data_IF_834535729393
#
_entry.id   IF_834535729393
#
_cell.length_a   1.000
_cell.length_b   1.000
_cell.length_c   1.000
_cell.angle_alpha   90.00
_cell.angle_beta   90.00
_cell.angle_gamma   90.00
#
_symmetry.space_group_name_H-M   'P 1'
#
loop_
_entity.id
_entity.type
_entity.pdbx_description
1 polymer ?
#
# COMPACT_ATOMS: atom_id res chain seq x y z
N UNK A 1 -61.45 -3.29 -22.66
CA UNK A 1 -62.09 -2.37 -21.51
C UNK A 1 -61.16 -2.28 -21.14
N UNK A 2 -61.31 -0.36 -21.21
CA UNK A 2 -60.63 0.80 -20.42
C UNK A 2 -61.73 1.17 -19.54
N UNK A 3 -60.86 1.37 -18.24
CA UNK A 3 -61.24 2.45 -16.89
C UNK A 3 -60.28 3.38 -17.16
N UNK A 4 -60.53 4.42 -16.90
CA UNK A 4 -59.75 6.17 -17.11
C UNK A 4 -59.78 6.49 -15.86
N UNK A 5 -59.37 7.75 -15.82
CA UNK A 5 -58.56 8.21 -14.74
C UNK A 5 -59.56 9.37 -13.49
N UNK A 6 -59.12 9.23 -12.45
CA UNK A 6 -59.67 10.35 -11.18
C UNK A 6 -58.44 10.87 -10.60
N UNK A 7 -57.80 12.04 -10.36
CA UNK A 7 -57.98 13.29 -10.02
C UNK A 7 -57.48 13.69 -9.26
N UNK A 8 -55.92 14.46 -9.88
CA UNK A 8 -55.41 16.08 -8.36
C UNK A 8 -56.43 16.83 -7.70
N UNK A 9 -55.48 16.45 -6.60
CA UNK A 9 -55.67 17.77 -5.90
C UNK A 9 -54.75 18.19 -4.93
N UNK A 10 -53.98 19.29 -5.34
CA UNK A 10 -52.91 19.85 -4.55
C UNK A 10 -53.10 20.46 -3.52
N UNK A 11 -52.20 20.15 -2.19
CA UNK A 11 -51.90 20.80 -1.26
C UNK A 11 -50.40 21.00 -0.97
N UNK A 12 -49.98 22.38 -1.24
CA UNK A 12 -48.77 22.80 -0.78
C UNK A 12 -48.99 23.30 0.70
N UNK A 13 -47.80 22.60 1.26
CA UNK A 13 -47.91 22.71 2.80
C UNK A 13 -46.36 23.66 2.72
N UNK A 14 -46.24 24.64 3.35
CA UNK A 14 -45.61 25.57 3.71
C UNK A 14 -44.45 25.17 4.91
N UNK A 15 -43.18 25.30 4.42
CA UNK A 15 -42.50 24.54 6.00
C UNK A 15 -42.19 25.98 6.77
N UNK A 16 -42.27 25.58 8.08
CA UNK A 16 -41.98 26.08 9.25
C UNK A 16 -40.44 27.32 9.35
N UNK A 17 -40.23 28.10 9.71
CA UNK A 17 -38.81 28.65 9.70
C UNK A 17 -37.87 28.02 10.23
N UNK A 18 -36.49 28.00 10.23
CA UNK A 18 -35.31 27.21 10.98
C UNK A 18 -34.94 27.90 12.29
N UNK A 19 -34.63 27.07 13.45
CA UNK A 19 -34.20 27.51 14.36
C UNK A 19 -33.03 27.01 14.61
N UNK A 20 -31.74 27.62 14.13
CA UNK A 20 -30.11 27.40 14.59
C UNK A 20 -29.95 27.33 15.78
N UNK A 21 -29.71 25.92 16.77
CA UNK A 21 -29.09 26.05 17.57
C UNK A 21 -27.54 25.97 17.47
N UNK A 22 -26.36 27.06 18.12
CA UNK A 22 -25.23 26.89 18.24
C UNK A 22 -24.74 25.42 18.15
N UNK A 23 -24.04 24.71 17.81
CA UNK A 23 -23.45 23.64 18.28
C UNK A 23 -21.83 23.60 19.38
N UNK A 24 -21.74 23.11 20.49
CA UNK A 24 -20.74 23.38 21.41
C UNK A 24 -19.46 23.06 20.75
N UNK A 25 -18.45 23.64 20.53
CA UNK A 25 -17.03 23.23 19.33
C UNK A 25 -16.70 22.04 20.90
N UNK A 26 -16.41 21.20 20.81
CA UNK A 26 -15.68 20.28 21.95
C UNK A 26 -14.51 19.68 22.19
N UNK A 27 -13.30 20.79 22.88
CA UNK A 27 -11.95 20.48 22.46
C UNK A 27 -11.35 18.98 23.16
N UNK A 28 -10.76 18.37 21.87
CA UNK A 28 -10.74 16.75 22.09
C UNK A 28 -8.69 16.76 22.40
N UNK A 29 -8.29 16.22 23.23
CA UNK A 29 -7.36 15.66 23.76
C UNK A 29 -7.02 14.51 22.55
N UNK A 30 -5.51 14.70 22.25
CA UNK A 30 -5.16 13.29 21.83
C UNK A 30 -3.41 13.10 22.23
N UNK A 31 -3.85 11.86 22.32
CA UNK A 31 -2.57 11.60 23.01
C UNK A 31 -1.43 10.47 22.37
N UNK A 32 -0.82 10.80 21.85
CA UNK A 32 0.75 10.38 21.17
C UNK A 32 1.56 9.36 22.02
N UNK A 33 1.74 8.38 21.49
CA UNK A 33 2.62 6.85 22.19
C UNK A 33 3.88 7.14 22.68
N UNK A 34 4.35 8.50 22.54
CA UNK A 34 5.70 9.16 23.30
C UNK A 34 5.50 10.44 24.63
N UNK A 35 4.22 10.18 25.25
CA UNK A 35 3.87 11.00 26.67
C UNK A 35 4.00 12.24 26.22
N UNK A 36 3.63 13.36 25.51
CA UNK A 36 3.87 14.32 25.15
C UNK A 36 1.80 14.78 25.10
N UNK A 37 2.10 15.66 25.89
CA UNK A 37 0.65 16.29 25.70
C UNK A 37 0.82 17.58 25.60
N UNK A 38 0.16 18.17 24.40
CA UNK A 38 0.03 19.59 24.73
C UNK A 38 -1.76 20.16 24.38
N UNK A 39 -1.73 21.24 24.81
CA UNK A 39 -3.09 21.95 24.83
C UNK A 39 -3.24 22.87 23.57
N UNK A 40 -4.15 23.25 23.06
CA UNK A 40 -4.43 23.90 22.13
C UNK A 40 -5.36 24.75 22.49
N UNK A 41 -5.14 25.80 22.18
CA UNK A 41 -5.49 27.44 22.03
C UNK A 41 -6.26 28.14 20.96
N UNK A 42 -7.37 28.30 20.70
CA UNK A 42 -7.88 29.18 19.68
C UNK A 42 -7.12 30.19 19.53
N UNK A 43 -6.87 30.35 18.30
CA UNK A 43 -5.95 31.44 17.11
C UNK A 43 -7.20 32.37 17.07
N UNK A 44 -7.25 33.86 18.38
CA UNK A 44 -7.81 35.18 17.09
C UNK A 44 -6.45 36.00 17.53
N UNK A 45 -6.04 36.69 16.16
CA UNK A 45 -5.35 37.52 15.84
C UNK A 45 -3.61 37.05 15.73
N UNK A 46 -3.35 37.96 14.63
CA UNK A 46 -1.77 37.63 13.97
C UNK A 46 -0.66 37.67 15.09
N UNK A 47 0.27 37.50 14.04
CA UNK A 47 1.88 37.24 14.93
C UNK A 47 2.16 36.32 16.40
N UNK A 48 2.22 35.16 16.33
CA UNK A 48 2.86 34.55 17.59
C UNK A 48 3.64 33.58 17.11
N UNK A 49 5.13 33.49 16.78
CA UNK A 49 6.19 32.41 17.14
C UNK A 49 6.13 31.27 18.29
N UNK A 50 5.42 29.99 18.04
CA UNK A 50 5.59 29.21 19.34
C UNK A 50 7.01 28.83 19.31
N UNK A 51 7.39 28.70 20.70
CA UNK A 51 8.31 28.51 21.34
C UNK A 51 7.57 27.05 22.17
N UNK A 52 7.70 26.08 21.57
CA UNK A 52 7.85 24.72 22.43
C UNK A 52 8.89 24.87 23.54
N UNK A 53 8.90 25.10 25.08
CA UNK A 53 9.67 24.66 25.93
C UNK A 53 9.67 23.58 26.28
N UNK A 54 10.32 22.43 26.41
CA UNK A 54 10.38 21.01 26.96
C UNK A 54 11.14 21.09 28.19
N UNK A 55 10.51 20.96 29.32
CA UNK A 55 11.03 20.80 30.84
C UNK A 55 11.70 19.05 30.65
N UNK A 56 12.93 19.19 30.31
CA UNK A 56 13.87 17.88 30.39
C UNK A 56 14.17 17.89 32.27
N UNK A 57 13.95 16.59 32.97
CA UNK A 57 14.55 16.45 34.37
C UNK A 57 16.41 15.97 34.19
N UNK A 58 17.10 16.37 35.16
CA UNK A 58 18.53 16.44 34.57
C UNK A 58 19.48 15.33 34.60
N UNK A 59 18.69 13.90 34.57
CA UNK A 59 19.61 13.25 34.60
C UNK A 59 19.94 11.98 32.92
N UNK A 60 19.29 12.30 32.05
CA UNK A 60 19.19 11.23 30.72
C UNK A 60 20.04 11.89 29.43
N UNK A 61 21.67 11.96 30.08
CA UNK A 61 22.30 11.95 29.16
C UNK A 61 22.07 11.01 27.65
N UNK A 62 21.22 10.80 27.07
CA UNK A 62 21.16 9.98 25.86
C UNK A 62 21.22 10.88 24.92
N UNK A 63 22.28 10.84 24.21
CA UNK A 63 22.10 11.95 22.54
C UNK A 63 21.28 11.03 21.72
N UNK A 64 20.40 11.67 21.42
CA UNK A 64 19.38 11.09 19.94
C UNK A 64 19.67 11.33 19.20
N UNK A 65 19.97 10.30 18.27
CA UNK A 65 20.24 10.01 17.19
C UNK A 65 19.50 11.11 16.18
N UNK A 66 20.55 11.30 14.88
CA UNK A 66 19.67 12.21 14.01
C UNK A 66 18.27 12.33 13.48
N UNK A 67 18.25 11.26 13.32
CA UNK A 67 16.22 10.08 12.97
C UNK A 67 15.50 11.11 14.18
N UNK A 68 16.20 10.91 15.03
CA UNK A 68 14.54 11.57 16.59
C UNK A 68 14.54 13.00 16.50
N UNK A 69 15.48 13.31 15.59
CA UNK A 69 15.35 15.39 15.54
C UNK A 69 14.50 15.53 13.94
N UNK A 70 14.66 14.92 13.44
CA UNK A 70 13.55 14.75 11.99
C UNK A 70 12.50 14.45 12.25
N UNK A 71 11.89 13.66 13.55
CA UNK A 71 10.42 13.20 13.87
C UNK A 71 9.72 14.47 14.65
N UNK A 72 10.26 15.66 15.11
CA UNK A 72 9.85 16.49 15.94
C UNK A 72 9.19 17.63 14.88
N UNK A 73 9.70 17.54 13.58
CA UNK A 73 9.69 18.63 13.02
C UNK A 73 8.12 18.85 11.89
N UNK A 74 7.32 17.29 11.64
CA UNK A 74 6.59 17.40 10.85
C UNK A 74 5.46 16.65 11.46
N UNK A 75 5.18 17.55 12.30
CA UNK A 75 3.07 17.43 12.71
C UNK A 75 2.58 18.31 12.58
N UNK A 76 1.75 18.53 10.96
CA UNK A 76 0.81 19.27 10.39
C UNK A 76 0.13 17.88 10.61
N UNK A 77 -0.52 17.75 11.52
CA UNK A 77 -1.79 16.94 11.69
C UNK A 77 -2.50 16.80 10.12
N UNK A 78 -3.32 15.91 9.67
CA UNK A 78 -3.98 16.05 8.72
C UNK A 78 -5.68 16.33 9.40
N UNK A 79 -6.64 17.19 8.92
CA UNK A 79 -7.31 17.62 9.29
C UNK A 79 -8.51 16.74 8.36
N UNK A 80 -8.69 15.47 9.13
CA UNK A 80 -9.54 14.35 9.31
C UNK A 80 -11.13 14.50 9.11
N UNK A 81 -11.83 15.61 9.19
CA UNK A 81 -12.80 16.03 9.53
C UNK A 81 -12.81 17.26 8.10
N UNK A 82 -11.96 17.36 6.99
CA UNK A 82 -11.91 18.23 5.87
C UNK A 82 -11.97 16.89 4.68
N UNK A 83 -11.76 16.21 4.87
CA UNK A 83 -11.32 14.64 3.94
C UNK A 83 -13.28 14.17 3.90
N UNK A 84 -13.06 13.56 2.72
CA UNK A 84 -14.85 13.26 2.34
C UNK A 84 -14.43 12.13 2.59
N UNK A 85 -16.00 11.45 3.27
CA UNK A 85 -15.80 10.20 3.70
C UNK A 85 -16.95 9.23 2.76
N UNK A 86 -16.54 7.77 2.24
CA UNK A 86 -15.27 7.55 2.79
C UNK A 86 -14.08 7.99 1.68
N UNK A 87 -13.05 7.69 2.00
CA UNK A 87 -11.60 8.25 1.81
C UNK A 87 -10.48 7.86 1.69
N UNK A 88 -9.73 7.21 1.02
CA UNK A 88 -8.32 7.04 0.98
C UNK A 88 -8.06 7.98 0.52
N UNK A 89 -6.52 8.67 1.72
CA UNK A 89 -5.74 9.41 1.84
C UNK A 89 -4.57 9.38 2.15
N UNK A 90 -3.66 9.63 0.97
CA UNK A 90 -2.28 10.00 1.41
C UNK A 90 -1.67 11.27 1.48
N UNK A 91 -1.00 11.22 2.34
CA UNK A 91 0.20 12.78 2.74
C UNK A 91 1.12 12.48 2.17
N UNK A 92 1.77 13.33 1.26
CA UNK A 92 2.65 13.40 0.35
C UNK A 92 4.43 13.54 1.07
N UNK A 93 4.29 14.36 2.24
CA UNK A 93 5.23 15.00 2.98
C UNK A 93 5.58 13.19 3.42
N UNK A 94 4.72 12.31 3.93
CA UNK A 94 5.26 10.67 4.13
C UNK A 94 5.78 10.24 3.41
N UNK A 95 5.34 10.53 2.48
CA UNK A 95 5.81 9.69 0.53
C UNK A 95 7.29 9.78 0.79
N UNK A 96 7.29 11.43 0.30
CA UNK A 96 9.02 12.11 0.58
C UNK A 96 9.93 11.14 1.39
N UNK A 97 9.41 11.66 2.69
CA UNK A 97 10.18 10.33 3.76
C UNK A 97 10.75 9.14 3.58
N UNK A 98 9.66 8.43 2.97
CA UNK A 98 9.63 6.98 2.47
C UNK A 98 10.41 7.37 1.22
N UNK A 99 10.48 7.65 0.45
CA UNK A 99 11.65 8.09 -1.03
C UNK A 99 12.82 8.37 -0.53
N UNK A 100 13.35 9.35 0.49
CA UNK A 100 14.67 9.66 0.98
C UNK A 100 15.21 8.18 1.48
N UNK A 101 14.56 7.59 1.78
CA UNK A 101 15.19 6.28 2.66
C UNK A 101 15.14 5.43 1.48
N UNK A 102 14.28 4.90 0.45
CA UNK A 102 14.54 4.31 -1.00
C UNK A 102 15.84 4.60 -1.75
N UNK A 103 15.98 5.95 -2.06
CA UNK A 103 16.75 6.62 -2.41
C UNK A 103 18.22 6.85 -1.85
N UNK A 104 18.47 6.80 -0.29
CA UNK A 104 19.97 6.45 0.29
C UNK A 104 19.78 5.15 0.04
N UNK A 105 19.18 3.81 0.29
CA UNK A 105 19.69 2.25 -0.24
C UNK A 105 20.28 2.26 -1.64
N UNK A 106 19.32 2.78 -2.61
CA UNK A 106 19.23 2.74 -3.98
C UNK A 106 21.18 3.44 -4.33
N UNK A 107 21.67 4.13 -4.08
CA UNK A 107 22.48 4.82 -4.61
C UNK A 107 23.88 4.55 -3.36
N UNK A 108 23.46 4.29 -2.27
CA UNK A 108 24.38 3.52 -1.45
C UNK A 108 25.09 1.85 -1.70
N UNK A 109 23.77 1.33 -1.78
CA UNK A 109 24.23 0.00 -2.42
C UNK A 109 24.62 -0.02 -3.69
N UNK A 110 24.17 1.00 -5.06
CA UNK A 110 24.22 1.09 -6.00
C UNK A 110 23.72 -0.05 -6.80
N UNK A 111 22.38 -0.36 -6.54
CA UNK A 111 21.18 -0.90 -7.06
C UNK A 111 20.29 -0.35 -7.57
N UNK A 112 19.59 -0.95 -8.82
CA UNK A 112 18.17 -0.73 -9.28
C UNK A 112 17.12 -0.51 -8.05
N UNK A 113 16.09 -0.06 -7.80
CA UNK A 113 14.55 0.45 -7.35
C UNK A 113 14.05 0.56 -8.28
N UNK A 114 12.74 -0.14 -8.44
CA UNK A 114 11.54 -0.03 -9.53
C UNK A 114 10.14 -0.46 -8.44
N UNK A 115 9.48 0.51 -8.88
CA UNK A 115 8.53 0.52 -7.69
C UNK A 115 7.56 -1.05 -8.37
N UNK A 116 6.92 -1.37 -7.33
CA UNK A 116 5.67 -2.44 -7.98
C UNK A 116 4.25 -2.20 -7.75
N UNK A 117 4.00 -1.55 -8.70
CA UNK A 117 2.43 -0.95 -8.80
C UNK A 117 1.35 -2.20 -8.22
N UNK A 118 1.35 -3.23 -8.36
CA UNK A 118 0.70 -4.42 -7.47
C UNK A 118 0.43 -4.08 -5.86
N UNK A 119 1.10 -2.94 -5.37
CA UNK A 119 1.30 -2.62 -4.10
C UNK A 119 0.55 -1.26 -3.85
N UNK A 120 1.13 -0.48 -4.88
CA UNK A 120 0.33 1.29 -5.35
C UNK A 120 0.64 1.76 -6.68
N UNK A 121 -0.84 1.95 -7.02
CA UNK A 121 -0.87 2.02 -8.56
C UNK A 121 -1.63 3.48 -8.46
N UNK A 122 -1.49 4.19 -7.45
CA UNK A 122 -1.75 5.95 -7.94
C UNK A 122 -1.24 6.73 -8.61
N UNK A 123 -1.46 6.48 -9.91
CA UNK A 123 -0.53 7.10 -10.53
C UNK A 123 -0.71 8.63 -10.44
N UNK A 124 -0.94 9.21 -9.93
CA UNK A 124 -0.95 11.19 -9.11
C UNK A 124 0.56 11.35 -8.88
N UNK A 125 0.86 10.07 -8.03
CA UNK A 125 2.16 10.27 -7.44
C UNK A 125 3.56 9.91 -8.48
N UNK A 126 3.26 9.14 -9.01
CA UNK A 126 4.15 8.45 -10.37
C UNK A 126 5.54 9.94 -10.60
N UNK A 127 5.23 11.07 -10.91
CA UNK A 127 6.08 12.40 -11.08
C UNK A 127 7.34 11.93 -10.04
N UNK A 128 6.71 11.80 -8.76
CA UNK A 128 7.82 11.76 -7.24
C UNK A 128 7.79 10.42 -7.51
N UNK A 129 7.46 9.53 -7.24
CA UNK A 129 8.07 8.03 -7.60
C UNK A 129 9.52 7.85 -8.60
N UNK A 130 9.27 8.56 -9.89
CA UNK A 130 10.16 8.38 -10.51
C UNK A 130 11.56 9.26 -10.43
N UNK A 131 11.97 10.17 -9.71
CA UNK A 131 12.31 10.63 -9.35
C UNK A 131 13.53 10.13 -7.83
N UNK A 132 12.97 9.26 -7.61
CA UNK A 132 13.22 8.56 -6.50
C UNK A 132 13.77 7.02 -6.82
N UNK A 133 13.54 6.69 -7.95
CA UNK A 133 13.60 4.98 -8.49
C UNK A 133 13.88 4.95 -10.23
N UNK A 134 14.17 3.78 -10.44
CA UNK A 134 14.97 3.52 -11.54
C UNK A 134 13.49 3.21 -12.67
N UNK A 135 12.38 2.74 -12.44
CA UNK A 135 10.93 2.40 -12.82
C UNK A 135 10.22 2.14 -12.88
N UNK A 136 9.65 1.17 -13.03
CA UNK A 136 8.53 0.37 -12.09
C UNK A 136 8.13 -0.94 -12.62
N UNK A 137 7.82 -1.95 -11.91
CA UNK A 137 7.01 -3.58 -12.67
C UNK A 137 5.80 -3.55 -12.44
N UNK A 138 5.52 -3.83 -13.76
CA UNK A 138 4.05 -4.63 -13.77
C UNK A 138 3.86 -5.75 -14.19
N UNK A 139 2.46 -6.10 -13.15
CA UNK A 139 2.05 -7.86 -13.22
C UNK A 139 0.51 -8.10 -14.29
N UNK A 140 0.07 -7.20 -14.85
CA UNK A 140 -0.71 -7.27 -16.17
C UNK A 140 -0.24 -6.31 -16.89
N UNK A 141 -1.21 -6.32 -18.28
CA UNK A 141 -1.53 -5.29 -18.99
C UNK A 141 -1.94 -4.10 -18.80
N UNK A 142 -2.67 -4.32 -17.67
CA UNK A 142 -3.36 -2.73 -17.42
C UNK A 142 -2.31 -1.94 -16.82
N UNK A 143 -1.46 -3.07 -15.56
CA UNK A 143 -0.26 -1.84 -15.19
C UNK A 143 1.07 -1.69 -16.37
N UNK A 144 1.12 -2.75 -17.01
CA UNK A 144 2.25 -2.20 -17.75
C UNK A 144 2.01 -1.10 -18.76
N UNK A 145 0.33 -0.84 -19.09
CA UNK A 145 0.44 0.17 -19.97
C UNK A 145 -0.33 1.50 -19.00
N UNK A 146 -0.09 1.56 -17.95
CA UNK A 146 -0.23 2.25 -17.23
C UNK A 146 1.31 3.00 -16.55
N UNK A 147 2.10 2.02 -16.58
CA UNK A 147 3.64 2.89 -16.26
C UNK A 147 3.88 3.08 -17.64
N UNK A 148 3.76 2.60 -18.99
CA UNK A 148 4.33 3.65 -20.14
C UNK A 148 2.99 4.81 -20.19
N UNK A 149 1.79 4.93 -20.09
CA UNK A 149 1.18 5.80 -20.04
C UNK A 149 1.31 7.30 -18.81
N UNK A 150 1.51 7.05 -17.76
CA UNK A 150 1.69 7.95 -16.47
C UNK A 150 2.70 7.86 -15.89
N UNK A 151 3.56 6.57 -16.15
CA UNK A 151 5.11 6.33 -15.02
C UNK A 151 6.22 7.47 -16.37
N UNK A 152 5.92 7.07 -17.50
CA UNK A 152 6.40 7.41 -18.72
C UNK A 152 8.05 6.84 -19.05
N UNK A 153 7.77 5.43 -18.78
CA UNK A 153 8.59 4.78 -19.21
C UNK A 153 7.99 3.48 -19.54
N UNK A 154 8.98 2.07 -20.34
CA UNK A 154 8.70 1.05 -20.06
C UNK A 154 8.86 0.34 -18.70
N UNK A 155 7.70 -1.09 -18.92
CA UNK A 155 7.90 -1.53 -17.78
C UNK A 155 8.95 -3.04 -17.58
N UNK A 156 8.92 -3.39 -16.40
CA UNK A 156 9.51 -4.49 -16.10
C UNK A 156 8.24 -5.05 -15.84
N UNK A 157 7.75 -6.50 -16.58
CA UNK A 157 6.52 -6.83 -16.71
C UNK A 157 7.01 -8.91 -16.07
N UNK A 158 6.42 -9.03 -15.20
CA UNK A 158 6.07 -10.37 -14.86
C UNK A 158 4.59 -10.98 -14.47
N UNK A 159 4.71 -11.54 -14.87
CA UNK A 159 2.83 -12.34 -14.80
C UNK A 159 2.85 -13.41 -14.82
N UNK A 160 2.08 -14.33 -13.75
CA UNK A 160 2.64 -15.79 -13.64
C UNK A 160 1.88 -16.47 -14.73
N UNK A 161 0.82 -15.77 -15.78
CA UNK A 161 0.60 -16.19 -17.10
C UNK A 161 0.60 -15.23 -18.00
N UNK A 162 0.92 -16.00 -19.26
CA UNK A 162 0.67 -14.74 -20.30
C UNK A 162 -0.04 -15.52 -21.26
N UNK A 163 -1.18 -14.52 -21.83
CA UNK A 163 -1.92 -14.97 -22.95
C UNK A 163 -1.87 -14.25 -24.64
N UNK A 164 -2.36 -15.16 -25.13
CA UNK A 164 -1.88 -14.75 -26.45
C UNK A 164 -2.39 -13.23 -26.82
N UNK A 165 -3.33 -12.93 -26.38
CA UNK A 165 -4.10 -11.56 -26.64
C UNK A 165 -3.47 -10.91 -25.82
N UNK A 166 -2.92 -10.70 -24.65
CA UNK A 166 -2.31 -9.65 -24.26
C UNK A 166 -0.75 -9.34 -24.31
N UNK A 167 -0.42 -10.54 -25.20
CA UNK A 167 1.24 -10.44 -25.22
C UNK A 167 1.70 -9.54 -26.28
N UNK A 168 0.64 -9.07 -27.05
CA UNK A 168 1.29 -8.26 -28.15
C UNK A 168 1.70 -7.04 -27.57
N UNK A 169 0.40 -7.00 -26.61
CA UNK A 169 0.20 -5.05 -25.40
C UNK A 169 1.44 -4.98 -24.48
N UNK A 170 1.73 -6.45 -23.61
CA UNK A 170 2.59 -6.32 -22.82
C UNK A 170 4.14 -6.13 -23.50
N UNK A 171 4.75 -6.50 -24.36
CA UNK A 171 5.55 -6.16 -25.59
C UNK A 171 5.59 -4.85 -25.92
N UNK A 172 4.73 -4.25 -26.05
CA UNK A 172 4.58 -2.44 -26.11
C UNK A 172 5.07 -1.96 -25.13
N UNK A 173 4.36 -2.38 -24.14
CA UNK A 173 4.70 -1.65 -22.67
C UNK A 173 5.93 -2.14 -22.05
N UNK A 174 6.50 -2.90 -22.11
CA UNK A 174 7.80 -3.29 -21.85
C UNK A 174 8.97 -3.51 -22.31
N UNK A 175 10.26 -3.39 -21.36
CA UNK A 175 11.88 -3.46 -21.59
C UNK A 175 12.49 -4.65 -21.12
N UNK A 176 11.85 -5.11 -20.18
CA UNK A 176 11.72 -6.40 -19.41
C UNK A 176 10.63 -7.18 -19.39
N UNK A 177 10.86 -8.94 -19.43
CA UNK A 177 9.90 -9.83 -19.56
C UNK A 177 10.30 -10.49 -18.59
N UNK A 178 10.08 -11.46 -17.30
CA UNK A 178 10.28 -12.31 -17.15
C UNK A 178 9.22 -13.45 -16.97
N UNK A 179 9.79 -14.60 -17.86
CA UNK A 179 8.43 -15.79 -17.73
C UNK A 179 8.75 -16.53 -16.51
N UNK A 180 7.22 -17.45 -16.13
CA UNK A 180 7.39 -17.99 -14.64
C UNK A 180 7.59 -19.38 -15.06
N UNK A 181 7.70 -19.88 -16.48
CA UNK A 181 7.78 -21.00 -16.75
C UNK A 181 8.85 -21.57 -18.36
N UNK A 182 9.13 -22.55 -18.04
CA UNK A 182 10.29 -22.77 -19.46
C UNK A 182 8.86 -22.90 -20.60
N UNK A 183 7.76 -23.67 -20.42
CA UNK A 183 6.73 -23.40 -21.62
C UNK A 183 6.34 -22.14 -21.95
N UNK A 184 5.95 -21.38 -21.27
CA UNK A 184 6.02 -19.53 -21.52
C UNK A 184 7.35 -19.01 -22.00
N UNK A 185 8.60 -19.94 -21.65
CA UNK A 185 9.67 -18.99 -22.71
C UNK A 185 9.47 -19.83 -24.07
N UNK A 186 9.29 -20.89 -23.95
CA UNK A 186 9.46 -21.46 -25.55
C UNK A 186 7.88 -21.05 -26.37
N UNK A 187 6.80 -20.32 -25.96
CA UNK A 187 6.01 -20.30 -26.65
C UNK A 187 6.25 -18.52 -26.75
N UNK A 188 6.78 -17.56 -25.77
CA UNK A 188 6.66 -16.29 -25.93
C UNK A 188 8.40 -15.65 -25.92
N UNK A 189 8.79 -16.33 -25.47
CA UNK A 189 10.64 -15.60 -25.46
C UNK A 189 11.41 -15.69 -27.09
N UNK A 190 11.00 -15.92 -28.27
CA UNK A 190 11.44 -15.69 -29.75
C UNK A 190 10.59 -14.44 -29.58
N UNK A 191 9.72 -14.13 -29.63
CA UNK A 191 8.76 -12.93 -30.38
C UNK A 191 9.35 -11.88 -29.12
N UNK A 192 9.71 -12.03 -28.06
CA UNK A 192 9.93 -10.59 -27.10
C UNK A 192 11.62 -10.45 -27.57
N UNK A 193 12.34 -11.39 -27.83
CA UNK A 193 13.72 -11.50 -28.15
C UNK A 193 13.32 -10.25 -29.83
N UNK A 194 12.92 -10.51 -30.41
CA UNK A 194 12.34 -10.11 -31.69
C UNK A 194 12.38 -8.76 -31.78
N UNK A 195 11.54 -8.71 -30.82
CA UNK A 195 11.20 -6.72 -30.47
C UNK A 195 12.37 -5.99 -29.27
N UNK A 196 13.87 -6.59 -28.85
CA UNK A 196 14.47 -5.44 -28.36
C UNK A 196 14.41 -6.45 -26.97
N UNK A 197 13.37 -6.97 -26.26
CA UNK A 197 13.06 -7.08 -24.54
C UNK A 197 14.53 -8.00 -24.26
N UNK A 198 14.66 -7.47 -23.05
CA UNK A 198 15.52 -8.33 -21.88
C UNK A 198 14.91 -9.32 -21.70
N UNK A 199 14.70 -10.48 -21.48
CA UNK A 199 14.30 -11.70 -21.31
C UNK A 199 14.69 -12.23 -20.02
N UNK A 200 13.81 -12.93 -19.26
CA UNK A 200 14.60 -13.24 -17.52
C UNK A 200 13.14 -14.49 -17.49
N UNK A 201 13.96 -15.08 -16.70
CA UNK A 201 13.30 -16.43 -16.11
C UNK A 201 13.02 -16.62 -14.40
N UNK A 202 11.85 -16.62 -14.25
CA UNK A 202 11.78 -16.55 -12.62
C UNK A 202 12.39 -17.54 -12.11
N UNK A 203 13.00 -17.98 -10.92
CA UNK A 203 13.27 -19.18 -10.32
C UNK A 203 12.60 -19.50 -8.81
N UNK A 204 12.68 -19.79 -8.61
CA UNK A 204 12.50 -20.32 -7.15
C UNK A 204 13.09 -21.35 -6.37
N UNK A 205 13.99 -20.36 -5.18
CA UNK A 205 15.37 -20.73 -4.41
C UNK A 205 14.89 -21.98 -3.81
N UNK A 206 13.36 -22.36 -3.05
CA UNK A 206 12.55 -23.37 -2.29
C UNK A 206 13.12 -22.81 -1.18
N UNK A 207 13.27 -21.54 -0.72
CA UNK A 207 13.60 -20.71 0.31
C UNK A 207 12.95 -19.56 1.08
N UNK A 208 12.07 -19.37 1.73
CA UNK A 208 11.27 -18.52 2.14
C UNK A 208 11.11 -18.52 4.15
N UNK A 209 11.42 -17.31 4.54
CA UNK A 209 11.19 -17.10 5.70
C UNK A 209 9.75 -16.74 6.55
N UNK A 210 8.58 -16.37 5.15
CA UNK A 210 7.21 -16.44 5.27
C UNK A 210 6.28 -17.09 5.62
N UNK A 211 6.43 -17.05 7.39
CA UNK A 211 4.88 -17.98 7.83
C UNK A 211 4.00 -18.70 7.10
N UNK A 212 3.21 -17.97 6.36
CA UNK A 212 2.01 -17.82 5.62
C UNK A 212 2.04 -18.43 4.55
N UNK A 213 1.60 -19.45 4.20
CA UNK A 213 1.54 -20.53 3.03
C UNK A 213 0.81 -19.38 1.68
N UNK A 214 -0.22 -18.74 2.12
CA UNK A 214 -0.38 -17.93 1.36
C UNK A 214 -0.05 -16.64 0.32
N UNK A 215 1.02 -16.25 1.35
CA UNK A 215 2.08 -15.11 0.95
C UNK A 215 3.84 -15.75 0.83
N UNK A 216 3.74 -17.05 1.30
CA UNK A 216 5.10 -17.63 0.53
C UNK A 216 5.14 -18.52 -0.83
N UNK A 217 5.72 -18.21 -1.44
CA UNK A 217 5.77 -18.04 -2.82
C UNK A 217 6.72 -19.03 -3.61
N UNK A 218 7.64 -19.32 -2.19
CA UNK A 218 8.57 -20.94 -2.51
C UNK A 218 8.51 -21.98 -1.67
N UNK A 219 6.96 -22.18 -1.68
CA UNK A 219 6.49 -23.80 -1.43
C UNK A 219 6.97 -24.53 -2.00
N UNK A 220 7.52 -25.79 -1.50
CA UNK A 220 7.99 -26.56 -2.42
C UNK A 220 6.65 -27.32 -3.84
N UNK A 221 5.80 -26.83 -3.45
CA UNK A 221 4.35 -26.88 -4.52
C UNK A 221 3.92 -25.51 -5.04
N UNK A 222 4.21 -24.58 -4.81
CA UNK A 222 4.26 -23.12 -5.68
C UNK A 222 4.08 -23.05 -6.96
N UNK A 223 3.54 -22.28 -7.56
CA UNK A 223 3.05 -22.22 -8.80
C UNK A 223 3.74 -21.24 -9.12
N UNK A 224 5.17 -20.38 -8.56
CA UNK A 224 5.76 -19.64 -9.01
C UNK A 224 6.95 -19.55 -9.26
N UNK A 225 7.55 -19.75 -10.53
CA UNK A 225 8.86 -19.83 -10.61
C UNK A 225 9.38 -21.25 -11.00
N UNK A 226 10.47 -21.58 -11.41
CA UNK A 226 11.23 -22.50 -11.68
C UNK A 226 12.02 -23.31 -10.64
N UNK A 227 11.60 -24.38 -10.29
CA UNK A 227 12.81 -24.77 -9.67
C UNK A 227 14.28 -25.49 -10.27
N UNK A 228 15.07 -25.22 -9.05
CA UNK A 228 16.62 -25.79 -9.75
C UNK A 228 16.72 -27.05 -10.71
N UNK A 229 16.05 -28.22 -10.35
CA UNK A 229 15.87 -28.94 -10.65
C UNK A 229 15.69 -29.17 -12.27
N UNK A 230 14.82 -28.26 -12.61
CA UNK A 230 13.92 -28.24 -13.93
C UNK A 230 15.18 -26.95 -14.79
N UNK A 231 15.77 -26.48 -13.94
CA UNK A 231 16.78 -25.62 -14.88
C UNK A 231 18.30 -25.59 -14.30
N UNK A 232 18.46 -26.90 -14.96
CA UNK A 232 20.38 -26.96 -14.84
C UNK A 232 20.97 -26.24 -15.77
N UNK A 233 20.62 -25.43 -17.24
CA UNK A 233 20.91 -24.84 -18.03
C UNK A 233 20.38 -23.22 -18.21
N UNK A 234 20.88 -22.18 -18.46
CA UNK A 234 19.91 -21.31 -19.20
C UNK A 234 19.65 -21.68 -20.52
N UNK A 235 18.20 -21.34 -20.85
CA UNK A 235 17.84 -21.23 -22.64
C UNK A 235 18.12 -20.05 -23.21
N UNK A 236 19.21 -20.55 -24.57
CA UNK A 236 20.06 -19.51 -25.19
C UNK A 236 18.57 -17.85 -25.30
N UNK A 237 19.32 -16.43 -25.12
CA UNK A 237 18.49 -15.48 -25.26
C UNK A 237 18.07 -14.89 -23.80
N UNK A 238 18.18 -16.04 -22.81
CA UNK A 238 17.70 -15.36 -21.49
C UNK A 238 18.83 -14.81 -20.73
N UNK A 239 18.79 -13.69 -20.63
CA UNK A 239 19.54 -12.41 -19.87
C UNK A 239 19.54 -12.41 -18.63
N UNK A 240 18.32 -12.74 -17.57
CA UNK A 240 18.30 -12.55 -16.45
C UNK A 240 17.49 -13.37 -15.34
N UNK A 241 17.85 -13.87 -14.12
CA UNK A 241 17.26 -14.26 -13.48
C UNK A 241 16.38 -13.51 -12.15
N UNK A 242 14.85 -14.02 -12.46
CA UNK A 242 13.99 -13.00 -10.89
C UNK A 242 14.10 -14.05 -10.21
N UNK A 243 13.98 -13.49 -8.49
CA UNK A 243 13.55 -14.34 -8.18
C UNK A 243 12.56 -13.37 -7.04
N UNK A 244 11.40 -13.89 -6.04
CA UNK A 244 10.39 -13.13 -4.88
C UNK A 244 9.68 -13.69 -4.05
N UNK A 245 10.58 -14.14 -2.88
CA UNK A 245 10.70 -14.89 -2.07
C UNK A 245 9.91 -14.39 -0.62
N UNK A 246 10.33 -12.76 -0.41
CA UNK A 246 10.34 -12.00 0.65
C UNK A 246 8.79 -11.43 0.63
N UNK A 247 8.60 -11.56 1.83
CA UNK A 247 7.04 -10.46 2.54
C UNK A 247 7.54 -9.63 3.40
N UNK A 248 7.58 -8.55 3.88
CA UNK A 248 7.85 -7.66 4.79
C UNK A 248 8.97 -7.75 5.81
N UNK A 249 9.76 -8.38 5.12
CA UNK A 249 10.76 -9.20 5.23
C UNK A 249 12.27 -8.26 5.96
N UNK A 250 13.03 -8.83 6.70
CA UNK A 250 13.93 -7.90 7.46
C UNK A 250 15.56 -7.86 6.61
N UNK A 251 16.72 -7.58 6.59
CA UNK A 251 18.17 -7.72 5.86
C UNK A 251 18.12 -9.05 5.87
N UNK A 252 18.23 -9.73 7.49
CA UNK A 252 18.88 -11.34 7.67
C UNK A 252 18.23 -11.88 6.56
N UNK A 253 16.57 -11.68 5.79
CA UNK A 253 15.86 -12.86 5.68
C UNK A 253 16.19 -12.73 3.78
N UNK A 254 16.89 -11.58 3.71
CA UNK A 254 17.48 -11.32 2.13
C UNK A 254 18.99 -11.98 2.13
N UNK A 255 19.43 -11.67 3.30
CA UNK A 255 20.73 -12.34 3.21
C UNK A 255 20.68 -14.31 3.53
N UNK A 256 20.01 -15.02 4.04
CA UNK A 256 19.53 -16.33 3.65
C UNK A 256 18.93 -16.19 2.90
N UNK A 257 18.30 -15.66 1.57
CA UNK A 257 17.53 -16.07 1.06
C UNK A 257 18.57 -15.92 -0.38
N UNK A 258 19.31 -14.82 -0.22
CA UNK A 258 20.69 -15.32 -1.08
C UNK A 258 21.45 -16.40 -1.56
N UNK A 259 21.81 -16.83 0.10
CA UNK A 259 22.86 -18.14 0.31
C UNK A 259 21.92 -18.97 -0.46
N UNK A 260 20.86 -19.27 -0.68
CA UNK A 260 20.25 -20.91 -0.45
C UNK A 260 19.83 -20.49 -2.57
N UNK A 261 19.56 -18.87 -3.03
CA UNK A 261 19.64 -18.99 -4.19
C UNK A 261 20.80 -18.76 -5.03
N UNK A 262 21.94 -18.79 -4.31
CA UNK A 262 23.68 -18.76 -4.94
C UNK A 262 23.66 -20.35 -4.76
N UNK A 263 23.17 -21.15 -3.74
CA UNK A 263 23.73 -22.84 -3.74
C UNK A 263 22.84 -23.33 -5.03
N UNK A 264 21.71 -22.76 -5.50
CA UNK A 264 20.91 -23.57 -6.53
C UNK A 264 21.06 -22.93 -8.06
N UNK A 265 21.45 -21.69 -8.24
CA UNK A 265 21.41 -21.40 -9.27
C UNK A 265 22.52 -20.39 -9.49
N UNK A 266 23.76 -20.50 -8.51
CA UNK A 266 24.92 -19.42 -8.80
C UNK A 266 25.61 -20.14 -10.31
N UNK A 267 25.73 -21.41 -10.43
CA UNK A 267 26.06 -21.70 -11.74
C UNK A 267 26.00 -21.08 -12.99
N UNK A 268 24.63 -20.09 -12.71
CA UNK A 268 23.45 -19.38 -13.94
C UNK A 268 24.16 -18.23 -13.80
N UNK A 269 24.77 -17.52 -12.94
CA UNK A 269 24.98 -16.42 -12.69
C UNK A 269 25.99 -15.48 -13.25
N UNK A 270 26.93 -16.42 -14.03
CA UNK A 270 28.09 -15.46 -15.07
C UNK A 270 27.53 -15.48 -16.35
N UNK A 271 26.14 -16.80 -16.80
CA UNK A 271 25.42 -16.11 -17.97
C UNK A 271 24.33 -15.09 -18.39
N UNK A 272 24.13 -14.37 -17.14
CA UNK A 272 23.16 -13.42 -16.92
C UNK A 272 23.53 -12.37 -16.92
N UNK A 273 22.83 -11.07 -17.38
CA UNK A 273 23.25 -9.84 -17.44
C UNK A 273 22.76 -8.90 -16.28
N UNK A 274 21.07 -9.48 -15.59
CA UNK A 274 20.76 -8.90 -14.03
C UNK A 274 20.37 -9.85 -13.36
N UNK A 275 20.05 -9.35 -12.11
CA UNK A 275 19.45 -10.24 -11.28
C UNK A 275 18.31 -9.31 -10.80
N UNK A 276 17.15 -9.55 -10.55
CA UNK A 276 15.81 -9.50 -9.85
C UNK A 276 15.50 -9.68 -9.18
N UNK A 277 15.58 -9.12 -7.50
CA UNK A 277 15.71 -9.73 -6.13
C UNK A 277 14.23 -9.95 -5.43
N UNK A 278 13.21 -9.48 -6.32
CA UNK A 278 11.99 -9.16 -6.11
C UNK A 278 11.50 -8.28 -5.00
N UNK A 279 10.20 -8.18 -4.94
CA UNK A 279 10.40 -7.26 -3.64
C UNK A 279 10.40 -7.77 -2.22
N UNK A 280 9.14 -7.52 -1.12
CA UNK A 280 9.43 -7.53 0.14
C UNK A 280 10.54 -7.29 1.17
N UNK A 281 10.98 -6.15 0.58
CA UNK A 281 12.22 -5.35 1.48
C UNK A 281 11.50 -4.15 2.23
N UNK A 282 11.18 -4.20 3.29
CA UNK A 282 9.98 -3.15 3.61
C UNK A 282 11.26 -2.02 4.40
N UNK A 283 12.15 -1.54 3.67
CA UNK A 283 13.24 -0.54 3.73
C UNK A 283 12.72 0.68 4.64
N UNK A 284 11.94 1.42 4.92
CA UNK A 284 11.16 2.13 5.55
C UNK A 284 10.25 1.74 6.72
N UNK A 285 10.12 0.78 7.13
CA UNK A 285 9.30 0.09 8.45
C UNK A 285 10.74 0.85 9.37
N UNK A 286 10.27 1.14 10.53
CA UNK A 286 10.70 2.57 11.68
C UNK A 286 12.19 1.69 12.37
N UNK A 287 12.02 -0.34 12.04
CA UNK A 287 12.96 -0.67 13.21
C UNK A 287 13.89 -1.90 11.54
N UNK A 288 14.11 -1.31 11.02
CA UNK A 288 14.32 -1.33 9.65
C UNK A 288 15.87 -1.48 9.96
N UNK A 289 17.06 -2.12 9.75
CA UNK A 289 18.19 -2.14 9.53
C UNK A 289 18.83 -1.76 8.14
N UNK A 290 18.74 -0.70 7.90
CA UNK A 290 19.07 -0.21 5.84
C UNK A 290 20.93 -0.47 5.84
N UNK A 291 21.28 -0.16 7.05
CA UNK A 291 23.22 0.17 6.62
C UNK A 291 23.36 -1.98 6.27
N UNK A 292 22.53 -2.54 7.29
CA UNK A 292 22.57 -4.18 6.86
C UNK A 292 22.25 -4.48 5.74
N UNK A 293 21.26 -4.03 4.75
CA UNK A 293 20.56 -3.94 3.47
C UNK A 293 21.59 -3.73 2.43
N UNK A 294 22.05 -2.56 2.68
CA UNK A 294 23.13 -1.64 1.83
C UNK A 294 24.34 -2.80 1.59
N UNK A 295 25.33 -2.95 3.16
CA UNK A 295 26.37 -4.57 2.82
C UNK A 295 25.74 -5.69 2.74
N UNK A 296 25.00 -6.28 2.67
CA UNK A 296 24.03 -7.44 1.88
C UNK A 296 24.28 -7.00 0.22
N UNK A 297 23.53 -6.34 -0.46
CA UNK A 297 23.94 -5.85 -1.78
C UNK A 297 25.26 -5.55 -1.87
N UNK A 298 25.95 -5.13 -1.74
CA UNK A 298 27.24 -4.65 -2.02
C UNK A 298 28.46 -5.73 -2.23
N UNK A 299 28.27 -7.02 -1.15
CA UNK A 299 28.55 -7.69 -0.85
C UNK A 299 28.27 -8.90 -1.91
N UNK A 300 27.12 -8.96 -2.29
CA UNK A 300 26.65 -9.86 -3.49
C UNK A 300 26.85 -8.97 -4.87
N UNK A 301 27.33 -7.50 -5.08
CA UNK A 301 28.06 -6.92 -6.36
C UNK A 301 29.13 -7.35 -6.31
N UNK A 302 29.91 -7.46 -4.81
CA UNK A 302 31.27 -7.25 -5.20
C UNK A 302 31.54 -8.95 -5.63
N UNK A 303 30.88 -9.72 -5.61
CA UNK A 303 30.94 -11.31 -5.94
C UNK A 303 30.62 -11.60 -7.62
N UNK A 304 29.37 -10.12 -7.67
CA UNK A 304 29.39 -11.05 -9.20
C UNK A 304 29.26 -9.16 -9.98
N UNK A 305 30.23 -8.45 -10.29
CA UNK A 305 30.32 -7.14 -10.49
C UNK A 305 29.70 -6.84 -12.16
N UNK A 306 29.29 -7.86 -13.02
CA UNK A 306 28.85 -7.68 -14.13
C UNK A 306 27.31 -7.80 -14.20
N UNK A 307 26.65 -8.18 -12.38
CA UNK A 307 25.49 -8.54 -12.96
C UNK A 307 25.12 -6.49 -12.37
N UNK A 308 23.75 -6.29 -13.32
CA UNK A 308 22.34 -5.13 -12.69
C UNK A 308 21.67 -5.96 -11.59
N UNK A 309 22.20 -5.27 -10.22
CA UNK A 309 20.85 -5.90 -9.32
C UNK A 309 19.90 -4.79 -8.95
N UNK A 310 18.79 -5.56 -9.09
CA UNK A 310 17.27 -5.13 -9.44
C UNK A 310 16.68 -5.41 -8.05
N UNK A 311 15.40 -4.27 -7.42
CA UNK A 311 14.90 -4.99 -6.48
C UNK A 311 13.60 -3.90 -6.99
N UNK A 312 12.34 -4.29 -6.52
CA UNK A 312 11.09 -4.58 -6.72
C UNK A 312 9.95 -4.14 -4.98
N UNK A 313 10.51 -3.26 -4.35
CA UNK A 313 9.73 -3.29 -3.02
C UNK A 313 8.46 -2.55 -3.62
N UNK A 314 7.73 -2.88 -2.99
CA UNK A 314 6.27 -2.44 -3.04
C UNK A 314 5.61 -1.34 -1.89
N UNK A 315 5.55 -2.92 -0.91
CA UNK A 315 4.68 -1.38 0.66
C UNK A 315 5.86 -0.18 1.02
N UNK A 316 7.08 -0.90 0.89
CA UNK A 316 8.07 0.50 1.26
C UNK A 316 7.99 1.72 0.75
N UNK A 317 7.22 2.14 -0.31
CA UNK A 317 7.21 2.91 -1.11
C UNK A 317 6.16 4.14 -0.43
N UNK A 318 5.16 3.11 0.23
CA UNK A 318 3.83 3.75 0.16
C UNK A 318 3.23 3.48 1.94
N UNK A 319 4.40 2.61 2.69
CA UNK A 319 4.25 2.51 4.12
C UNK A 319 4.00 3.38 5.11
N UNK A 320 2.83 3.90 5.63
CA UNK A 320 2.67 4.80 6.53
C UNK A 320 2.34 5.84 6.57
N UNK A 321 1.65 5.97 4.85
CA UNK A 321 1.58 7.28 4.12
C UNK A 321 0.23 8.05 3.80
N UNK A 322 -0.44 6.60 4.80
CA UNK A 322 -1.99 7.33 4.66
C UNK A 322 -2.78 6.29 5.20
N UNK A 323 -4.10 7.14 5.38
CA UNK A 323 -5.37 6.63 5.38
C UNK A 323 -6.22 5.91 4.93
N UNK A 324 -7.23 5.23 5.49
CA UNK A 324 -8.90 5.13 4.77
C UNK A 324 -9.38 5.85 5.99
N UNK A 325 -10.14 7.26 5.85
CA UNK A 325 -11.23 7.96 6.19
C UNK A 325 -12.69 7.27 6.18
N UNK A 326 -13.21 6.52 7.16
CA UNK A 326 -14.34 6.27 7.14
C UNK A 326 -15.95 7.47 8.40
N UNK A 327 -16.90 7.50 8.31
CA UNK A 327 -17.74 7.91 9.15
C UNK A 327 -18.89 6.77 10.02
N UNK A 328 -18.96 6.61 11.19
CA UNK A 328 -19.72 5.84 11.95
C UNK A 328 -21.63 6.57 11.33
N UNK A 329 -22.15 5.51 10.19
CA UNK A 329 -23.60 5.85 10.00
C UNK A 329 -24.50 5.47 11.00
N UNK A 330 -24.62 4.58 11.53
CA UNK A 330 -25.04 3.66 12.57
C UNK A 330 -24.47 3.04 13.81
N UNK A 331 -25.24 2.56 14.84
CA UNK A 331 -24.91 1.57 15.86
C UNK A 331 -25.76 0.81 16.13
N UNK A 332 -25.48 -0.70 16.02
CA UNK A 332 -25.95 -2.00 16.21
C UNK A 332 -25.61 -2.35 17.64
N UNK A 333 -26.65 -2.76 18.94
CA UNK A 333 -25.89 -3.45 19.65
C UNK A 333 -26.88 -4.52 19.66
N UNK A 334 -26.34 -5.81 19.72
CA UNK A 334 -27.21 -7.46 19.28
C UNK A 334 -26.15 -8.08 20.39
N UNK A 335 -26.81 -8.99 21.35
CA UNK A 335 -26.27 -9.89 21.72
C UNK A 335 -25.47 -9.92 23.06
N UNK A 336 -24.71 -8.48 23.17
CA UNK A 336 -23.48 -7.90 23.99
C UNK A 336 -22.66 -7.27 23.56
N UNK A 337 -22.66 -7.47 22.24
CA UNK A 337 -22.55 -6.86 20.95
C UNK A 337 -22.36 -5.62 20.52
N UNK A 338 -21.49 -3.97 20.76
CA UNK A 338 -21.50 -2.90 20.30
C UNK A 338 -20.72 -3.02 18.78
N UNK A 339 -21.64 -2.82 17.85
CA UNK A 339 -21.23 -2.58 16.14
C UNK A 339 -21.57 -0.85 16.05
N UNK A 340 -20.12 -0.08 15.47
CA UNK A 340 -20.51 0.97 14.51
C UNK A 340 -20.29 0.49 13.76
N UNK A 341 -21.91 1.04 12.51
CA UNK A 341 -21.45 0.78 11.43
C UNK A 341 -21.05 1.78 10.36
N UNK A 342 -20.43 1.61 9.61
CA UNK A 342 -19.30 2.22 8.51
C UNK A 342 -20.29 2.80 7.36
N UNK A 343 -19.54 3.78 6.50
CA UNK A 343 -19.71 3.85 5.37
C UNK A 343 -18.42 3.28 4.15
N UNK A 344 -17.92 2.43 4.85
CA UNK A 344 -16.95 1.46 4.28
C UNK A 344 -17.22 0.32 4.24
N UNK A 345 -16.78 -0.75 3.71
CA UNK A 345 -16.92 -2.42 3.54
C UNK A 345 -15.63 -3.04 4.13
N UNK A 346 -15.28 -3.83 4.68
CA UNK A 346 -14.10 -4.45 5.33
C UNK A 346 -14.01 -5.17 3.59
N UNK A 347 -15.07 -6.10 3.35
CA UNK A 347 -14.93 -7.14 1.92
C UNK A 347 -14.56 -6.22 0.65
N UNK A 348 -15.46 -4.99 0.51
CA UNK A 348 -14.71 -4.31 -0.77
C UNK A 348 -14.19 -3.15 -0.67
N UNK A 349 -13.49 -2.76 0.64
CA UNK A 349 -12.59 -1.81 0.60
C UNK A 349 -11.03 -2.16 1.13
N UNK A 350 -11.16 -2.76 2.33
CA UNK A 350 -10.14 -3.37 2.77
C UNK A 350 -10.06 -4.95 2.94
N UNK A 351 -10.57 -5.75 1.66
CA UNK A 351 -10.36 -7.34 1.94
C UNK A 351 -9.17 -7.81 2.28
N UNK A 352 -8.03 -7.37 2.13
CA UNK A 352 -7.42 -8.27 2.71
C UNK A 352 -6.53 -8.40 4.03
N UNK A 353 -7.27 -7.15 4.89
CA UNK A 353 -7.85 -7.23 6.33
C UNK A 353 -8.36 -8.78 6.56
N UNK A 354 -9.29 -9.47 5.92
CA UNK A 354 -9.76 -10.67 5.83
C UNK A 354 -9.41 -11.70 5.38
N UNK A 355 -8.49 -11.56 4.25
CA UNK A 355 -7.91 -12.56 3.80
C UNK A 355 -6.82 -12.51 4.00
N UNK A 356 -5.79 -12.00 4.69
CA UNK A 356 -4.64 -12.29 6.11
C UNK A 356 -5.51 -11.82 6.89
N UNK A 357 -5.75 -12.43 7.81
CA UNK A 357 -6.60 -11.94 9.02
C UNK A 357 -6.02 -11.19 10.12
N UNK A 358 -5.39 -9.69 9.61
CA UNK A 358 -4.99 -8.52 10.38
C UNK A 358 -6.30 -7.43 10.98
N UNK A 359 -5.89 -6.93 12.33
CA UNK A 359 -6.76 -6.22 12.48
C UNK A 359 -5.76 -4.81 12.11
N UNK A 360 -6.25 -3.59 11.60
CA UNK A 360 -5.83 -2.38 11.29
C UNK A 360 -5.79 -1.76 12.12
N UNK A 361 -4.89 -0.80 12.35
CA UNK A 361 -4.63 0.24 13.30
C UNK A 361 -5.72 2.00 13.02
N UNK A 362 -6.54 2.16 14.23
CA UNK A 362 -7.38 3.18 14.23
C UNK A 362 -7.02 4.05 14.99
N UNK A 363 -6.84 5.57 14.18
CA UNK A 363 -6.33 6.53 15.11
C UNK A 363 -6.97 6.97 16.49
N UNK A 364 -6.85 7.04 17.66
CA UNK A 364 -7.34 6.72 18.86
C UNK A 364 -8.11 5.74 19.30
N UNK A 365 -7.66 4.36 18.94
CA UNK A 365 -8.63 3.58 19.57
C UNK A 365 -7.05 2.35 19.79
N UNK A 366 -7.30 1.20 20.42
CA UNK A 366 -6.46 0.55 21.13
C UNK A 366 -7.17 -0.89 21.31
N UNK A 367 -6.14 -1.92 21.68
CA UNK A 367 -6.71 -3.00 21.92
C UNK A 367 -7.49 -3.35 23.19
N UNK A 368 -8.47 -3.79 23.38
CA UNK A 368 -9.16 -3.82 24.67
C UNK A 368 -8.63 -4.35 25.51
N UNK A 369 -8.76 -3.37 26.92
CA UNK A 369 -8.13 -4.45 27.98
C UNK A 369 -8.93 -5.07 29.07
N UNK A 370 -9.01 -5.55 30.29
CA UNK A 370 -10.15 -6.23 30.87
C UNK A 370 -11.09 -5.27 31.46
N UNK A 371 -12.16 -5.27 31.22
CA UNK A 371 -13.49 -4.09 31.50
C UNK A 371 -13.22 -3.35 31.17
N UNK A 372 -13.34 -2.79 29.29
CA UNK A 372 -13.35 -1.81 28.91
C UNK A 372 -14.27 -2.28 27.28
N UNK A 373 -15.16 -1.84 27.35
CA UNK A 373 -16.06 -1.47 26.18
C UNK A 373 -15.60 -1.58 24.70
N UNK A 374 -16.13 -2.43 24.65
CA UNK A 374 -15.44 -3.38 22.96
C UNK A 374 -16.45 -2.80 22.02
N UNK A 375 -15.95 -2.67 21.04
CA UNK A 375 -16.28 -1.82 19.59
C UNK A 375 -16.01 -2.41 18.55
N UNK A 376 -16.89 -3.52 18.05
CA UNK A 376 -16.92 -4.02 16.59
C UNK A 376 -16.99 -3.05 15.77
N UNK A 377 -16.01 -2.69 14.48
CA UNK A 377 -16.36 -1.88 13.35
C UNK A 377 -17.23 -2.86 12.17
N UNK A 378 -18.24 -2.40 12.01
CA UNK A 378 -19.07 -3.01 10.89
C UNK A 378 -19.46 -2.31 9.26
N UNK A 379 -19.19 -2.83 8.42
CA UNK A 379 -19.31 -2.29 6.94
C UNK A 379 -20.26 -2.39 6.49
N UNK A 380 -20.65 -1.71 5.45
CA UNK A 380 -21.72 -1.68 4.69
C UNK A 380 -22.28 -2.30 3.61
N UNK A 381 -21.65 -3.46 3.63
CA UNK A 381 -21.95 -4.32 2.27
C UNK A 381 -22.84 -5.49 2.68
N UNK A 382 -23.83 -6.33 2.15
CA UNK A 382 -24.44 -7.10 2.73
C UNK A 382 -23.94 -8.81 3.01
N UNK A 383 -22.36 -8.58 3.01
CA UNK A 383 -21.94 -9.91 3.80
C UNK A 383 -21.95 -10.14 5.01
N UNK A 384 -22.60 -11.39 5.74
CA UNK A 384 -22.66 -11.39 7.19
C UNK A 384 -21.51 -11.08 8.25
N UNK A 385 -20.11 -11.27 7.68
CA UNK A 385 -18.65 -11.43 7.71
C UNK A 385 -17.95 -10.36 7.08
N UNK A 386 -18.91 -9.01 6.90
CA UNK A 386 -18.49 -7.74 6.29
C UNK A 386 -18.05 -6.90 7.81
N UNK A 387 -17.59 -7.22 8.78
CA UNK A 387 -16.95 -6.15 9.89
C UNK A 387 -15.82 -6.82 10.32
N UNK A 388 -14.49 -6.07 11.41
CA UNK A 388 -13.48 -6.60 12.23
C UNK A 388 -13.32 -5.76 13.43
N UNK A 389 -12.94 -6.69 14.32
CA UNK A 389 -12.74 -6.13 15.64
C UNK A 389 -11.53 -6.83 16.84
N UNK A 390 -11.66 -6.34 18.10
CA UNK A 390 -12.77 -5.83 18.66
C UNK A 390 -11.52 -4.52 18.71
N UNK A 391 -11.84 -3.63 19.28
CA UNK A 391 -11.25 -2.04 19.59
C UNK A 391 -11.78 -1.54 20.68
N UNK A 392 -11.07 -0.73 21.67
CA UNK A 392 -11.67 0.15 22.60
C UNK A 392 -10.99 1.14 22.37
N UNK A 393 -12.23 2.53 22.82
CA UNK A 393 -11.93 3.91 22.34
C UNK A 393 -11.78 4.74 23.54
N UNK A 394 -10.37 5.88 23.82
CA UNK A 394 -10.97 6.88 24.75
C UNK A 394 -12.20 6.91 25.19
N UNK A 395 -13.12 7.52 23.55
CA UNK A 395 -14.64 8.44 23.92
C UNK A 395 -15.16 7.08 23.02
N UNK A 396 -16.25 6.20 23.71
CA UNK A 396 -17.14 5.74 22.80
C UNK A 396 -17.83 6.39 21.36
N UNK A 397 -17.54 5.32 20.05
CA UNK A 397 -18.37 6.04 19.09
C UNK A 397 -19.87 6.38 19.00
N UNK A 398 -19.91 7.09 18.06
CA UNK A 398 -21.15 8.09 17.70
C UNK A 398 -21.65 7.97 16.68
N UNK A 399 -22.98 8.22 16.17
CA UNK A 399 -23.04 8.67 14.86
C UNK A 399 -22.30 9.62 14.42
N UNK A 400 -21.96 9.80 13.24
CA UNK A 400 -21.07 10.94 12.50
C UNK A 400 -19.90 11.32 12.90
N UNK A 401 -19.61 10.36 14.01
CA UNK A 401 -17.73 10.05 14.45
C UNK A 401 -16.72 9.83 13.34
N UNK A 402 -15.81 10.25 13.28
CA UNK A 402 -14.71 9.76 11.71
C UNK A 402 -13.92 8.54 12.39
N UNK A 403 -14.11 7.65 11.98
CA UNK A 403 -13.33 6.33 11.78
C UNK A 403 -11.94 6.41 10.83
N UNK A 404 -10.66 6.73 11.36
CA UNK A 404 -9.29 6.65 10.45
C UNK A 404 -8.82 5.21 11.06
N UNK A 405 -8.59 4.66 9.69
CA UNK A 405 -7.81 3.47 9.35
C UNK A 405 -6.80 3.14 9.27
N UNK A 406 -5.71 2.94 9.68
CA UNK A 406 -4.13 3.76 9.18
C UNK A 406 -3.49 2.55 8.63
N UNK A 407 -2.74 3.60 7.90
CA UNK A 407 -1.80 2.46 6.58
C UNK A 407 -2.68 1.89 5.70
N UNK A 408 -3.54 2.06 4.92
CA UNK A 408 -4.18 1.80 4.11
C UNK A 408 -3.98 2.58 2.55
N UNK A 409 -2.68 2.62 2.04
CA UNK A 409 -2.62 3.15 1.12
C UNK A 409 -2.03 2.04 -0.13
N UNK A 410 -0.78 1.11 0.43
CA UNK A 410 -0.44 -0.09 -0.15
C UNK A 410 -1.63 -1.28 -0.12
N UNK A 411 -1.58 -1.99 -1.41
CA UNK A 411 -2.12 -3.16 -1.02
C UNK A 411 -3.70 -3.09 -1.03
N UNK A 412 -4.12 -2.52 -0.05
CA UNK A 412 -5.49 -1.91 0.67
C UNK A 412 -6.08 -1.20 -0.67
N UNK A 413 -5.93 -0.19 -0.51
CA UNK A 413 -6.65 0.55 -2.08
C UNK A 413 -6.49 -0.02 -3.22
N UNK A 414 -5.33 -1.10 -3.82
CA UNK A 414 -5.47 -1.26 -5.32
C UNK A 414 -6.10 -2.32 -4.77
N UNK A 415 -6.75 -3.35 -4.07
CA UNK A 415 -7.97 -4.62 -3.84
C UNK A 415 -9.00 -4.41 -3.81
N UNK A 416 -9.59 -3.06 -3.79
CA UNK A 416 -11.12 -2.55 -3.70
C UNK A 416 -11.77 -3.01 -5.19
N UNK A 417 -13.57 -3.64 -3.96
CA UNK A 417 -14.19 -3.93 -5.48
C UNK A 417 -15.57 -3.20 -5.15
N UNK A 418 -16.32 -3.67 -5.83
CA UNK A 418 -17.88 -2.68 -5.90
C UNK A 418 -19.00 -3.99 -5.58
N UNK A 419 -18.51 -4.98 -4.54
CA UNK A 419 -19.84 -5.81 -4.21
C UNK A 419 -20.66 -5.43 -3.77
N UNK A 420 -22.30 -6.01 -4.53
CA UNK A 420 -23.25 -4.86 -3.76
C UNK A 420 -23.45 -3.50 -4.00
N UNK A 421 -22.68 -2.92 -5.25
CA UNK A 421 -22.61 -1.95 -5.93
C UNK A 421 -22.50 -1.12 -4.48
N UNK A 422 -21.65 -1.40 -3.74
CA UNK A 422 -21.15 -0.18 -2.81
C UNK A 422 -19.64 0.64 -3.24
N UNK A 423 -20.00 1.62 -3.37
CA UNK A 423 -19.18 3.04 -4.22
C UNK A 423 -17.54 2.49 -3.13
N UNK A 424 -16.55 2.56 -4.53
CA UNK A 424 -14.95 2.83 -3.71
C UNK A 424 -15.11 4.27 -2.91
N UNK A 425 -14.49 4.37 -2.08
CA UNK A 425 -14.12 5.76 -1.13
C UNK A 425 -13.04 6.26 -2.37
N UNK A 426 -13.72 7.76 -1.97
CA UNK A 426 -12.80 8.51 -2.85
C UNK A 426 -11.64 8.27 -2.63
N UNK A 427 -10.24 9.32 -3.63
CA UNK A 427 -8.93 9.05 -3.26
C UNK A 427 -8.51 10.62 -3.26
N UNK A 428 -7.56 10.96 -2.03
CA UNK A 428 -7.31 12.29 -2.16
C UNK A 428 -5.44 12.39 -1.53
N UNK A 429 -5.21 13.71 -1.87
CA UNK A 429 -3.35 13.52 -1.40
C UNK A 429 -3.74 14.98 -1.05
N UNK A 430 -2.71 14.77 0.57
CA UNK A 430 -2.50 15.83 1.09
C UNK A 430 -1.06 16.53 0.64
N UNK A 431 -1.25 17.75 -0.21
CA UNK A 431 -0.02 18.34 -0.36
C UNK A 431 0.91 19.00 0.39
N UNK A 432 2.58 18.51 0.06
CA UNK A 432 3.58 19.27 0.71
C UNK A 432 3.33 20.53 1.76
N UNK A 433 2.34 21.34 0.99
CA UNK A 433 1.54 22.53 1.59
C UNK A 433 0.42 22.28 2.21
N UNK A 434 0.30 21.45 2.88
CA UNK A 434 -0.99 20.88 3.53
C UNK A 434 -2.48 21.38 2.61
N UNK A 435 -2.35 21.42 1.52
CA UNK A 435 -3.40 21.29 1.04
C UNK A 435 -3.77 20.11 0.55
N UNK A 436 -5.54 20.13 0.66
CA UNK A 436 -6.19 18.69 0.43
C UNK A 436 -6.52 18.89 -0.68
N UNK A 437 -6.34 17.89 -1.94
CA UNK A 437 -6.59 17.17 -3.41
C UNK A 437 -7.67 15.87 -3.26
N UNK A 438 -8.48 16.15 -3.76
CA UNK A 438 -9.46 14.98 -3.83
C UNK A 438 -9.26 14.99 -5.48
N UNK A 439 -8.30 13.61 -5.82
CA UNK A 439 -7.76 13.18 -7.31
C UNK A 439 -8.68 11.99 -7.53
N UNK A 440 -9.53 11.68 -7.21
CA UNK A 440 -10.31 10.93 -7.57
C UNK A 440 -11.83 11.11 -6.91
N UNK A 441 -13.14 10.72 -7.74
CA UNK A 441 -14.28 10.06 -7.16
C UNK A 441 -14.82 9.55 -7.99
N UNK A 442 -15.50 8.49 -7.18
CA UNK A 442 -16.14 7.33 -7.56
C UNK A 442 -18.19 7.30 -7.41
N UNK A 443 -18.77 6.76 -8.62
CA UNK A 443 -19.96 7.11 -8.45
C UNK A 443 -20.79 5.81 -9.46
N UNK A 444 -22.23 6.41 -9.35
CA UNK A 444 -22.89 5.13 -9.88
C UNK A 444 -22.67 4.61 -11.83
N UNK A 445 -21.90 5.11 -12.07
CA UNK A 445 -21.69 4.44 -13.68
C UNK A 445 -19.90 4.00 -13.70
N UNK A 446 -18.91 4.02 -12.50
CA UNK A 446 -18.14 2.91 -12.21
C UNK A 446 -18.40 1.84 -12.38
N UNK A 447 -19.58 1.52 -11.53
CA UNK A 447 -20.31 0.32 -11.05
C UNK A 447 -21.03 -0.06 -12.18
N UNK A 448 -22.10 -0.03 -12.75
CA UNK A 448 -23.20 0.15 -14.20
C UNK A 448 -22.19 -0.52 -15.47
N UNK A 449 -21.00 0.41 -15.94
CA UNK A 449 -20.36 0.20 -16.58
C UNK A 449 -19.32 -0.99 -16.37
N UNK A 450 -18.55 -1.67 -15.20
CA UNK A 450 -18.52 -2.67 -15.29
C UNK A 450 -19.06 -3.92 -15.11
N UNK A 451 -20.62 -4.08 -15.41
CA UNK A 451 -21.72 -4.73 -15.34
C UNK A 451 -22.20 -4.87 -16.82
N UNK A 452 -21.85 -3.86 -17.59
CA UNK A 452 -22.59 -4.54 -19.09
C UNK A 452 -22.03 -3.68 -19.89
#
# INVERSE_FOLDING_TARGET
MPLGPAGASGGTRERPPGISFPIPVRQRKVRCRTGVYGWMVPADSAESRLSLRVGLSSEDRFQPSANIRIFAEIVVMVDFDKVPSPCFVLDERLLCRNLAVIDKVRRAAGVEIIVALKACAMWRIFPLLREHSDGATASSVAEARLVLEEYGSRAHTYAPVYTENDFPEIMRCSDHITFNSLGQWERFGARALLNGISCGLRVNPAYSTVATDLYNPASPDSRLGIPAADLPRLPEGVEGLHFHTLCESRPADLRATLGAFEERFGHLLPQVRWVNMGGGHLMTAEDYDEEELIDILRGFRARYPHLRIILEPGSAFTWRTGWLVATVEDIVRNGGVNTAMLDVSFACHMPDTLEMPYKPAIVGAHEPRPGEVRWRMGGNCCLAGDYKGDWAFDTEPSVGDRVVFEDMIHYTMVKTTMFNGVSHPSIAIVRENGKLEVVKRFGYRDFRDRMS
#
